data_IF_861727140712
#
_entry.id   IF_861727140712
#
_cell.length_a   1.000
_cell.length_b   1.000
_cell.length_c   1.000
_cell.angle_alpha   90.00
_cell.angle_beta   90.00
_cell.angle_gamma   90.00
#
_symmetry.space_group_name_H-M   'P 1'
#
loop_
_entity.id
_entity.type
_entity.pdbx_description
1 polymer ?
#
# COMPACT_ATOMS: atom_id res chain seq x y z
N UNK A 1 13.93 -16.01 1.34
CA UNK A 1 14.07 -14.61 2.41
C UNK A 1 12.32 -14.16 1.21
N UNK A 2 11.93 -13.74 2.62
CA UNK A 2 10.11 -13.38 1.82
C UNK A 2 10.37 -11.76 1.10
N UNK A 3 9.38 -11.99 0.04
CA UNK A 3 9.70 -10.68 -0.78
C UNK A 3 8.07 -10.11 0.01
N UNK A 4 9.16 -8.48 -0.38
CA UNK A 4 7.86 -7.43 0.70
C UNK A 4 6.62 -7.04 -0.19
N UNK A 5 5.37 -7.00 -0.04
CA UNK A 5 4.24 -6.64 -0.67
C UNK A 5 4.09 -5.65 -0.11
N UNK A 6 3.78 -4.37 -0.88
CA UNK A 6 3.26 -2.86 -0.52
C UNK A 6 1.75 -3.03 -0.56
N UNK A 7 0.93 -2.72 0.37
CA UNK A 7 -0.34 -2.54 0.47
C UNK A 7 -0.91 -1.36 0.18
N UNK A 8 -1.78 -1.50 -1.05
CA UNK A 8 -2.14 0.15 -1.33
C UNK A 8 -3.75 -0.26 -1.72
N UNK A 9 -4.14 1.02 -1.31
CA UNK A 9 -5.70 1.17 -1.22
C UNK A 9 -6.31 2.28 -0.52
N UNK A 10 -7.27 2.47 -0.76
CA UNK A 10 -8.39 4.11 -0.38
C UNK A 10 -8.55 3.72 1.27
N UNK A 11 -7.47 5.31 1.44
CA UNK A 11 -7.50 5.43 3.22
C UNK A 11 -8.26 6.71 2.97
N UNK A 12 -7.93 7.58 2.50
CA UNK A 12 -9.01 8.88 2.60
C UNK A 12 -10.38 9.27 2.56
N UNK A 13 -10.67 10.14 3.85
CA UNK A 13 -12.48 9.71 4.03
C UNK A 13 -12.92 8.61 4.65
N UNK A 14 -11.82 7.24 4.82
CA UNK A 14 -12.50 6.31 5.33
C UNK A 14 -11.29 5.67 6.35
N UNK A 15 -10.73 6.66 7.17
CA UNK A 15 -9.62 6.03 7.96
C UNK A 15 -9.48 4.80 8.80
N UNK A 16 -10.74 4.80 9.51
CA UNK A 16 -10.91 3.32 10.69
C UNK A 16 -11.44 2.25 9.73
N UNK A 17 -12.03 2.32 8.47
CA UNK A 17 -12.57 1.18 7.90
C UNK A 17 -10.88 1.01 6.64
N UNK A 18 -10.50 1.64 6.87
CA UNK A 18 -9.26 1.66 6.21
C UNK A 18 -8.08 0.69 6.48
N UNK A 19 -7.99 1.00 8.36
CA UNK A 19 -7.05 0.58 9.22
C UNK A 19 -7.26 -0.95 9.22
N UNK A 20 -8.83 -1.62 9.39
CA UNK A 20 -9.42 -2.77 9.32
C UNK A 20 -8.85 -3.36 7.57
N UNK A 21 -8.90 -3.14 6.58
CA UNK A 21 -9.26 -3.15 5.54
C UNK A 21 -7.35 -3.48 5.42
N UNK A 22 -6.68 -2.41 5.55
CA UNK A 22 -5.12 -2.99 5.48
C UNK A 22 -4.92 -3.94 6.46
N UNK A 23 -5.46 -3.99 7.88
CA UNK A 23 -4.97 -5.13 8.70
C UNK A 23 -5.35 -7.09 8.13
N UNK A 24 -6.52 -6.68 7.81
CA UNK A 24 -6.90 -7.80 7.07
C UNK A 24 -6.25 -8.49 5.44
N UNK A 25 -5.40 -7.33 5.12
CA UNK A 25 -4.58 -7.33 3.58
C UNK A 25 -3.07 -8.25 4.43
N UNK A 26 -2.72 -7.35 5.43
CA UNK A 26 -1.73 -8.24 5.86
C UNK A 26 -1.64 -9.71 6.70
N UNK A 27 -3.00 -9.92 6.61
CA UNK A 27 -2.85 -11.21 7.18
C UNK A 27 -3.04 -12.48 5.65
N UNK A 28 -3.87 -11.63 5.06
CA UNK A 28 -4.15 -12.36 3.66
C UNK A 28 -2.46 -12.52 3.10
N UNK A 29 -1.59 -11.13 2.78
CA UNK A 29 -0.01 -11.35 2.78
C UNK A 29 0.53 -12.44 3.26
N UNK A 30 0.11 -12.48 4.62
CA UNK A 30 1.00 -13.30 5.39
C UNK A 30 1.20 -14.85 5.04
N UNK A 31 -0.37 -15.39 5.05
CA UNK A 31 -0.57 -16.61 4.33
C UNK A 31 -0.46 -16.62 2.63
N UNK A 32 0.41 -15.75 2.10
CA UNK A 32 0.55 -16.13 0.29
C UNK A 32 2.27 -16.48 1.12
N UNK A 33 2.64 -15.88 2.14
CA UNK A 33 4.04 -15.94 2.00
C UNK A 33 5.41 -14.69 1.63
N UNK A 34 3.93 -14.01 2.04
CA UNK A 34 5.02 -12.17 1.59
C UNK A 34 5.05 -11.94 3.46
N UNK A 35 6.18 -10.88 2.82
CA UNK A 35 6.10 -9.77 4.28
C UNK A 35 5.04 -8.52 3.56
N UNK A 36 4.38 -8.23 4.76
CA UNK A 36 3.72 -7.00 4.30
C UNK A 36 3.98 -5.86 4.54
N UNK A 37 4.06 -4.96 3.90
CA UNK A 37 4.37 -3.72 4.34
C UNK A 37 3.27 -2.93 4.21
N UNK A 38 2.52 -2.37 5.57
CA UNK A 38 1.27 -1.21 5.72
C UNK A 38 1.88 0.12 5.83
N UNK A 39 1.55 1.18 4.77
CA UNK A 39 1.79 2.43 4.65
C UNK A 39 1.01 2.97 6.12
N UNK A 40 0.10 2.19 6.20
CA UNK A 40 -0.61 3.32 8.03
C UNK A 40 -0.09 2.67 9.23
N UNK A 41 1.22 1.70 9.00
CA UNK A 41 1.79 1.87 10.47
C UNK A 41 3.20 1.91 10.18
N UNK A 42 3.39 3.09 9.31
CA UNK A 42 4.63 3.56 8.89
C UNK A 42 4.49 4.79 9.95
N UNK A 43 6.18 5.19 10.42
CA UNK A 43 6.22 6.44 11.35
C UNK A 43 6.18 7.49 10.31
N UNK A 44 5.00 8.15 10.73
CA UNK A 44 5.09 9.90 9.67
C UNK A 44 5.61 10.86 10.65
N UNK A 45 6.66 11.52 10.35
CA UNK A 45 7.06 12.53 11.45
C UNK A 45 6.85 13.51 10.75
N UNK A 46 6.18 14.05 9.84
CA UNK A 46 5.77 15.15 8.40
C UNK A 46 4.60 15.92 9.00
N UNK A 47 4.51 16.76 8.30
CA UNK A 47 3.03 17.73 8.09
C UNK A 47 2.12 16.81 7.33
N UNK A 48 0.84 16.91 7.72
CA UNK A 48 -0.51 16.12 7.44
C UNK A 48 -0.85 16.45 5.98
N UNK A 49 -0.02 16.63 5.36
CA UNK A 49 -0.60 16.96 3.60
C UNK A 49 -0.79 15.89 2.80
N UNK A 50 -1.40 15.70 2.10
CA UNK A 50 -1.25 14.39 0.97
C UNK A 50 0.04 14.32 0.62
N UNK A 51 0.51 15.22 0.35
CA UNK A 51 2.02 15.36 -0.44
C UNK A 51 3.17 14.16 0.34
N UNK A 52 2.82 14.79 1.36
CA UNK A 52 3.60 14.48 2.59
C UNK A 52 3.73 12.90 2.84
N UNK A 53 1.78 12.47 2.75
CA UNK A 53 2.12 11.26 2.80
C UNK A 53 2.61 10.32 1.64
N UNK A 54 2.29 11.25 1.05
CA UNK A 54 2.78 10.33 -0.51
C UNK A 54 3.93 9.94 -0.78
N UNK A 55 4.68 10.98 -0.20
CA UNK A 55 6.31 10.81 -0.52
C UNK A 55 6.82 9.91 0.69
N UNK A 56 6.22 9.74 1.60
CA UNK A 56 6.73 8.62 2.65
C UNK A 56 6.30 7.54 2.01
N UNK A 57 4.90 7.28 1.72
CA UNK A 57 4.35 5.90 1.55
C UNK A 57 5.39 5.10 -0.37
N UNK A 58 5.26 6.44 -1.09
CA UNK A 58 6.07 5.90 -2.47
C UNK A 58 7.67 5.71 -1.66
N UNK A 59 8.20 6.00 -0.95
CA UNK A 59 9.42 5.59 -0.46
C UNK A 59 9.16 4.36 -0.01
N UNK A 60 8.42 3.92 0.75
CA UNK A 60 8.26 2.84 0.95
C UNK A 60 8.05 1.49 0.04
N UNK A 61 7.13 1.75 -1.20
CA UNK A 61 6.68 0.99 -2.04
C UNK A 61 8.19 0.77 -2.78
N UNK A 62 9.06 1.99 -2.83
CA UNK A 62 9.81 1.47 -3.80
C UNK A 62 11.42 0.49 -3.29
N UNK A 63 10.70 0.35 -1.19
CA UNK A 63 11.96 -0.59 -0.78
C UNK A 63 11.00 -2.05 -1.07
N UNK A 64 10.06 -2.36 -1.57
CA UNK A 64 9.26 -3.28 -1.80
C UNK A 64 9.48 -4.18 -3.04
N UNK A 65 9.46 -5.74 -2.98
CA UNK A 65 9.11 -6.37 -4.21
C UNK A 65 8.27 -6.26 -5.40
N UNK A 66 6.94 -6.29 -4.58
CA UNK A 66 5.54 -6.13 -5.38
C UNK A 66 4.34 -5.50 -4.79
N UNK A 67 3.26 -5.06 -5.38
CA UNK A 67 2.60 -4.03 -4.81
C UNK A 67 0.95 -4.68 -4.46
N UNK A 68 0.44 -4.87 -3.55
CA UNK A 68 -0.83 -5.63 -3.28
C UNK A 68 -2.40 -4.36 -3.07
N UNK A 69 -3.01 -4.54 -4.35
CA UNK A 69 -3.56 -3.46 -4.70
C UNK A 69 -5.23 -4.15 -4.14
N UNK A 70 -5.72 -3.21 -3.20
CA UNK A 70 -6.92 -3.51 -2.66
C UNK A 70 -8.37 -3.16 -3.42
N UNK A 71 -9.03 -4.16 -3.45
CA UNK A 71 -10.39 -3.68 -4.46
C UNK A 71 -10.49 -2.58 -4.54
N UNK A 72 -10.77 -1.48 -3.64
CA UNK A 72 -11.07 -0.36 -3.53
C UNK A 72 -10.28 0.53 -4.41
N UNK A 73 -9.17 0.28 -4.72
CA UNK A 73 -8.03 1.00 -5.33
C UNK A 73 -8.12 1.73 -6.08
N UNK A 74 -8.81 1.54 -7.00
CA UNK A 74 -9.86 2.38 -8.51
C UNK A 74 -10.26 3.76 -7.87
N UNK A 75 -10.93 3.81 -6.52
CA UNK A 75 -11.90 5.45 -5.77
C UNK A 75 -10.74 6.03 -5.11
N UNK A 76 -9.12 5.28 -5.10
CA UNK A 76 -8.00 5.97 -4.52
C UNK A 76 -7.07 7.08 -5.39
N UNK A 77 -6.70 7.82 -5.25
CA UNK A 77 -6.00 9.13 -6.04
C UNK A 77 -4.80 8.28 -6.00
N UNK A 78 -4.39 8.69 -4.51
CA UNK A 78 -3.08 7.48 -4.37
C UNK A 78 -2.78 6.46 -4.48
N UNK A 79 -3.82 5.23 -4.24
CA UNK A 79 -3.17 3.99 -4.70
C UNK A 79 -3.13 3.77 -6.00
N UNK A 80 -4.21 4.91 -6.85
CA UNK A 80 -4.02 5.02 -8.73
C UNK A 80 -2.27 5.63 -9.09
N UNK A 81 -2.24 6.38 -8.11
CA UNK A 81 -0.28 6.40 -8.51
C UNK A 81 0.58 5.51 -8.22
N UNK A 82 0.42 4.74 -7.14
CA UNK A 82 1.25 4.00 -6.54
C UNK A 82 1.13 3.01 -7.96
N UNK A 83 0.31 2.68 -8.14
CA UNK A 83 -0.01 1.58 -9.34
C UNK A 83 0.91 1.95 -10.75
N UNK A 84 0.85 3.21 -10.63
CA UNK A 84 1.56 3.61 -11.95
C UNK A 84 2.78 3.83 -11.54
N UNK A 85 3.26 4.09 -10.64
CA UNK A 85 4.93 3.74 -10.31
C UNK A 85 5.54 2.48 -10.27
N UNK A 86 4.68 1.90 -9.58
CA UNK A 86 4.86 0.28 -9.47
C UNK A 86 5.09 -0.83 -11.16
N UNK A 87 3.91 -0.18 -12.34
CA UNK A 87 3.76 -0.34 -13.43
C UNK A 87 5.52 -0.26 -14.16
N UNK A 88 5.86 1.29 -13.93
CA UNK A 88 6.96 1.85 -14.41
C UNK A 88 8.22 1.18 -14.01
N UNK A 89 8.06 0.92 -12.65
CA UNK A 89 9.03 -0.01 -12.04
C UNK A 89 9.24 -1.86 -12.37
N UNK A 90 8.36 -1.81 -13.22
CA UNK A 90 8.03 -3.36 -13.49
C UNK A 90 7.86 -3.96 -12.17
N UNK A 91 7.05 -3.46 -10.95
CA UNK A 91 7.15 -4.45 -9.97
C UNK A 91 5.43 -5.57 -10.23
N UNK A 92 6.23 -6.42 -9.82
CA UNK A 92 4.67 -7.49 -9.63
C UNK A 92 3.82 -7.05 -8.72
N UNK A 93 2.24 -7.01 -9.63
CA UNK A 93 1.52 -6.82 -8.97
C UNK A 93 0.15 -7.69 -9.00
N UNK A 94 -0.45 -7.40 -7.54
CA UNK A 94 -1.09 -8.42 -6.58
C UNK A 94 -2.42 -7.86 -6.86
N UNK A 95 -3.39 -8.28 -7.51
CA UNK A 95 -4.91 -7.88 -7.25
C UNK A 95 -5.58 -8.79 -5.79
N UNK A 96 -6.32 -7.55 -5.01
CA UNK A 96 -7.16 -8.40 -3.80
C UNK A 96 -7.99 -9.03 -4.33
N UNK A 97 -8.68 -10.41 -4.22
CA UNK A 97 -9.98 -11.16 -4.84
C UNK A 97 -11.14 -10.68 -4.14
#
# INVERSE_FOLDING_TARGET
>A
MKKKAYISGKITGMEERAKELFEQAEKELLEMGYEPVNPMKLNHQHDLSWEAYMKEDIKALCGCDCVYLLRNYADSKGALLELAIATELKMSIIYQH
#
